data_IF_629384202076
#
_entry.id   IF_629384202076
#
_cell.length_a   1.000
_cell.length_b   1.000
_cell.length_c   1.000
_cell.angle_alpha   90.00
_cell.angle_beta   90.00
_cell.angle_gamma   90.00
#
_symmetry.space_group_name_H-M   'P 1'
#
loop_
_entity.id
_entity.type
_entity.pdbx_description
1 polymer ?
#
# COMPACT_ATOMS: atom_id res chain seq x y z
N UNK A 1 -14.29 20.47 51.11
CA UNK A 1 -13.81 19.81 49.71
C UNK A 1 -14.18 18.07 50.48
N UNK A 2 -15.45 17.51 49.89
CA UNK A 2 -15.44 15.79 50.52
C UNK A 2 -13.89 15.27 50.41
N UNK A 3 -13.47 14.69 51.32
CA UNK A 3 -12.76 13.37 50.89
C UNK A 3 -12.63 12.60 50.29
N UNK A 4 -12.20 12.43 48.67
CA UNK A 4 -12.51 11.18 47.95
C UNK A 4 -11.82 9.76 48.96
N UNK A 5 -12.99 9.25 49.15
CA UNK A 5 -13.14 7.82 49.48
C UNK A 5 -12.36 7.04 48.59
N UNK A 6 -11.15 6.67 49.32
CA UNK A 6 -9.81 5.77 48.48
C UNK A 6 -10.68 4.49 48.31
N UNK A 7 -11.29 4.13 47.43
CA UNK A 7 -12.44 2.50 46.88
C UNK A 7 -11.01 1.40 46.09
N UNK A 8 -10.93 1.04 46.62
CA UNK A 8 -9.88 -0.07 46.69
C UNK A 8 -10.42 -1.03 45.08
N UNK A 9 -9.18 -1.14 44.48
CA UNK A 9 -9.65 -1.59 42.97
C UNK A 9 -8.58 -2.94 42.84
N UNK A 10 -9.35 -3.88 42.04
CA UNK A 10 -8.32 -4.93 41.99
C UNK A 10 -8.46 -5.61 40.13
N UNK A 11 -7.39 -5.59 39.40
CA UNK A 11 -7.40 -6.24 38.45
C UNK A 11 -7.53 -7.48 38.13
N UNK A 12 -8.72 -8.17 37.37
CA UNK A 12 -9.01 -9.30 37.28
C UNK A 12 -8.84 -9.94 36.39
N UNK A 13 -8.90 -9.22 34.82
CA UNK A 13 -7.87 -9.29 33.92
C UNK A 13 -7.25 -8.12 33.14
N UNK A 14 -6.30 -8.67 32.71
CA UNK A 14 -5.38 -7.90 32.09
C UNK A 14 -5.95 -6.89 30.85
N UNK A 15 -6.86 -7.64 30.08
CA UNK A 15 -6.71 -7.33 28.61
C UNK A 15 -5.58 -7.44 27.41
N UNK A 16 -5.78 -6.71 26.63
CA UNK A 16 -5.47 -6.93 25.26
C UNK A 16 -5.04 -5.41 24.76
N UNK A 17 -3.57 -5.22 24.45
CA UNK A 17 -3.11 -4.24 23.51
C UNK A 17 -2.93 -4.30 21.81
N UNK A 18 -3.75 -3.17 21.33
CA UNK A 18 -4.16 -3.68 19.95
C UNK A 18 -3.60 -2.71 19.72
N UNK A 19 -2.89 -3.16 18.35
CA UNK A 19 -2.04 -1.51 17.31
C UNK A 19 -3.05 -0.80 16.97
N UNK A 20 -3.93 -1.20 16.38
CA UNK A 20 -4.89 0.10 15.51
C UNK A 20 -5.26 1.11 16.48
N UNK A 21 -5.45 0.60 18.23
CA UNK A 21 -6.78 1.22 19.39
C UNK A 21 -5.06 2.00 19.85
N UNK A 22 -4.36 1.77 20.29
CA UNK A 22 -3.05 2.16 21.34
C UNK A 22 -2.02 2.94 20.35
N UNK A 23 -2.14 2.68 19.10
CA UNK A 23 -0.84 3.03 18.31
C UNK A 23 -1.65 3.30 16.99
N UNK A 24 -3.32 3.81 17.08
CA UNK A 24 -3.42 4.19 15.48
C UNK A 24 -3.95 6.01 15.65
N UNK A 25 -4.67 6.28 14.75
CA UNK A 25 -4.88 8.04 14.79
C UNK A 25 -5.66 7.92 16.02
N UNK A 26 -6.41 7.16 17.10
CA UNK A 26 -7.32 7.70 17.99
C UNK A 26 -6.40 7.40 19.23
N UNK A 27 -5.36 6.67 19.33
CA UNK A 27 -4.26 6.26 20.18
C UNK A 27 -4.03 7.30 21.67
N UNK A 28 -4.25 8.60 21.62
CA UNK A 28 -4.52 9.48 22.86
C UNK A 28 -5.27 9.36 23.71
N UNK A 29 -6.20 8.56 23.43
CA UNK A 29 -7.87 8.41 23.99
C UNK A 29 -7.33 7.18 24.60
N UNK A 30 -6.69 5.60 24.61
CA UNK A 30 -6.38 5.04 24.56
C UNK A 30 -5.12 5.22 25.73
N UNK A 31 -4.66 6.04 26.42
CA UNK A 31 -3.55 6.09 27.21
C UNK A 31 -4.27 7.24 27.72
N UNK A 32 -4.20 7.04 29.55
CA UNK A 32 -4.08 7.54 30.46
C UNK A 32 -2.79 7.92 31.38
N UNK A 33 -2.66 9.57 31.82
CA UNK A 33 -2.00 9.51 32.42
C UNK A 33 -1.58 9.58 34.31
N UNK A 34 -1.10 9.23 34.65
CA UNK A 34 -1.15 8.94 36.15
C UNK A 34 -0.90 10.71 36.28
N UNK A 35 -2.05 10.64 38.13
CA UNK A 35 -2.57 11.86 38.61
C UNK A 35 -1.61 12.22 40.22
N UNK A 36 -0.53 11.71 39.65
CA UNK A 36 0.43 11.99 40.96
C UNK A 36 1.79 12.67 40.50
N UNK A 37 2.43 13.27 41.23
CA UNK A 37 3.37 14.82 40.67
C UNK A 37 4.86 14.23 40.13
N UNK A 38 5.06 15.35 39.56
CA UNK A 38 6.90 14.81 38.88
C UNK A 38 6.84 14.31 38.08
N UNK A 39 6.89 12.97 37.75
CA UNK A 39 6.94 12.05 36.68
C UNK A 39 5.76 11.18 36.33
N UNK A 40 4.48 12.28 35.96
CA UNK A 40 3.18 11.82 35.07
C UNK A 40 3.54 10.64 34.24
N UNK A 41 3.27 9.73 34.01
CA UNK A 41 3.65 8.51 33.27
C UNK A 41 2.33 8.09 32.59
N UNK A 42 2.47 7.58 31.20
CA UNK A 42 1.24 7.34 30.49
C UNK A 42 1.12 5.28 30.86
N UNK A 43 -0.49 5.50 30.76
CA UNK A 43 -0.58 3.69 30.95
C UNK A 43 -1.45 3.70 30.19
N UNK A 44 -1.70 1.88 29.65
CA UNK A 44 -2.70 2.01 28.64
C UNK A 44 -4.05 1.72 29.34
N UNK A 45 -5.13 1.77 28.68
CA UNK A 45 -6.36 1.59 28.80
C UNK A 45 -6.54 -0.04 27.95
N UNK A 46 -6.86 -1.12 28.35
CA UNK A 46 -6.41 -2.26 27.59
C UNK A 46 -7.92 -2.69 27.44
N UNK A 47 -8.60 -3.66 25.76
CA UNK A 47 -9.46 -3.99 25.41
C UNK A 47 -9.24 -5.30 26.28
N UNK A 48 -10.94 -5.64 26.81
CA UNK A 48 -11.18 -6.59 27.64
C UNK A 48 -10.78 -6.49 29.20
N UNK A 49 -9.59 -5.56 29.80
CA UNK A 49 -9.51 -5.35 30.87
C UNK A 49 -10.21 -5.14 31.73
N UNK A 50 -10.63 -6.06 32.76
CA UNK A 50 -11.46 -5.94 33.87
C UNK A 50 -11.23 -5.72 35.20
N UNK A 51 -11.38 -4.62 35.54
CA UNK A 51 -11.00 -4.50 37.14
C UNK A 51 -12.25 -4.75 38.40
N UNK A 52 -12.33 -5.30 39.43
CA UNK A 52 -13.45 -5.38 40.96
C UNK A 52 -13.19 -4.23 41.62
N UNK A 53 -14.22 -3.89 41.72
CA UNK A 53 -14.08 -3.26 43.54
C UNK A 53 -15.20 -3.48 44.37
N UNK A 54 -15.24 -3.27 45.19
CA UNK A 54 -16.44 -4.07 46.27
C UNK A 54 -16.95 -2.56 46.98
N UNK A 55 -18.04 -2.24 46.61
CA UNK A 55 -19.15 -1.48 47.44
C UNK A 55 -20.19 -1.72 48.12
N UNK A 56 -20.64 -1.15 49.04
CA UNK A 56 -21.47 -1.83 49.91
C UNK A 56 -21.73 -3.22 50.06
N UNK A 57 -20.64 -4.17 50.24
CA UNK A 57 -20.56 -5.46 50.14
C UNK A 57 -21.02 -6.15 48.99
N UNK A 58 -21.10 -5.42 47.49
CA UNK A 58 -21.34 -5.46 46.61
C UNK A 58 -20.25 -5.29 45.11
N UNK A 59 -20.03 -6.57 44.40
CA UNK A 59 -18.80 -6.13 43.52
C UNK A 59 -19.70 -5.66 42.06
N UNK A 60 -18.38 -5.08 41.97
CA UNK A 60 -18.69 -3.94 40.73
C UNK A 60 -17.56 -4.27 39.77
N UNK A 61 -17.65 -4.84 38.54
CA UNK A 61 -16.65 -4.77 37.53
C UNK A 61 -17.14 -4.10 36.67
N UNK A 62 -15.86 -3.23 35.99
CA UNK A 62 -15.81 -2.95 35.08
C UNK A 62 -15.17 -3.28 33.90
N UNK A 63 -15.33 -3.34 32.66
CA UNK A 63 -14.67 -3.40 31.50
C UNK A 63 -14.51 -2.88 30.37
N UNK A 64 -13.23 -2.71 30.28
CA UNK A 64 -13.08 -1.59 29.11
C UNK A 64 -13.20 -2.16 27.63
N UNK A 65 -14.02 -2.02 26.85
CA UNK A 65 -14.87 -1.76 25.37
C UNK A 65 -14.11 -1.43 24.36
N UNK A 66 -14.22 -1.41 23.10
CA UNK A 66 -14.72 -0.44 21.79
C UNK A 66 -15.59 -0.11 21.74
N UNK A 67 -15.58 1.56 21.55
CA UNK A 67 -16.52 2.14 21.45
C UNK A 67 -17.00 2.64 22.03
N UNK A 68 -18.06 3.87 22.34
CA UNK A 68 -19.04 4.46 22.93
C UNK A 68 -19.73 4.77 22.68
N UNK A 69 -20.94 5.69 23.28
CA UNK A 69 -22.22 6.41 22.95
C UNK A 69 -22.22 7.55 22.13
N UNK A 70 -20.68 7.91 22.28
CA UNK A 70 -20.01 9.19 21.49
C UNK A 70 -19.53 8.91 20.26
N UNK A 71 -18.39 7.54 20.11
CA UNK A 71 -17.56 7.82 19.50
C UNK A 71 -16.92 6.27 19.60
N UNK A 72 -17.54 5.08 18.16
CA UNK A 72 -16.50 4.23 17.75
C UNK A 72 -15.27 3.28 17.94
N UNK A 73 -14.42 4.37 17.84
CA UNK A 73 -12.92 4.46 18.25
C UNK A 73 -12.54 4.48 19.48
N UNK A 74 -12.93 5.28 20.22
CA UNK A 74 -12.73 5.49 21.52
C UNK A 74 -12.97 4.05 22.89
N UNK A 75 -12.20 4.57 24.04
CA UNK A 75 -12.75 3.32 25.10
C UNK A 75 -14.38 3.64 25.51
N UNK A 76 -15.04 2.56 25.69
CA UNK A 76 -16.38 2.40 26.49
C UNK A 76 -16.06 1.87 27.76
N UNK A 77 -17.03 2.18 28.63
CA UNK A 77 -16.49 1.47 29.91
C UNK A 77 -17.99 0.57 29.99
N UNK A 78 -18.15 -0.54 30.65
CA UNK A 78 -19.27 -1.59 30.86
C UNK A 78 -19.37 -1.84 32.00
N UNK A 79 -19.81 -1.47 33.11
CA UNK A 79 -20.30 -1.69 34.73
C UNK A 79 -21.19 -3.35 34.62
N UNK A 80 -20.53 -4.23 34.94
CA UNK A 80 -21.43 -5.33 35.65
C UNK A 80 -21.51 -6.01 36.96
N UNK A 81 -23.02 -5.94 37.87
CA UNK A 81 -22.81 -6.29 38.83
C UNK A 81 -23.71 -7.37 39.30
N UNK A 82 -23.46 -8.19 39.72
CA UNK A 82 -24.19 -9.53 39.68
C UNK A 82 -24.85 -10.02 38.18
N UNK A 83 -26.34 -10.13 37.88
CA UNK A 83 -26.65 -10.17 36.83
C UNK A 83 -27.05 -8.88 35.67
N UNK A 84 -26.63 -7.86 36.49
CA UNK A 84 -26.86 -6.54 35.55
C UNK A 84 -25.81 -6.03 35.29
N UNK A 85 -26.25 -5.46 33.79
CA UNK A 85 -24.96 -4.96 32.98
C UNK A 85 -25.54 -3.48 32.69
N UNK A 86 -24.42 -2.75 32.64
CA UNK A 86 -25.16 -1.26 32.24
C UNK A 86 -24.99 -1.05 30.97
N UNK A 87 -25.34 -0.04 30.42
CA UNK A 87 -25.13 0.91 29.54
C UNK A 87 -23.48 1.13 29.06
N UNK A 88 -23.11 1.50 27.96
CA UNK A 88 -21.11 1.56 28.18
C UNK A 88 -21.32 3.01 27.75
N UNK A 89 -20.54 3.26 29.05
CA UNK A 89 -20.57 4.97 29.23
C UNK A 89 -18.70 5.36 28.42
N UNK A 90 -19.06 6.55 28.80
CA UNK A 90 -17.96 7.29 27.54
C UNK A 90 -16.85 7.89 28.88
N UNK A 91 -17.03 7.62 29.97
CA UNK A 91 -16.30 8.22 30.91
C UNK A 91 -15.52 6.93 31.98
N UNK A 92 -14.43 7.28 32.21
CA UNK A 92 -14.22 6.15 33.56
C UNK A 92 -14.79 6.57 34.76
N UNK A 93 -14.76 7.83 35.34
CA UNK A 93 -15.18 8.16 36.53
C UNK A 93 -16.76 7.70 36.41
N UNK A 94 -17.30 7.56 35.77
CA UNK A 94 -18.60 7.06 36.04
C UNK A 94 -18.78 5.56 36.50
N UNK A 95 -17.54 5.24 36.06
CA UNK A 95 -17.28 3.52 36.54
C UNK A 95 -16.13 3.16 37.33
N UNK A 96 -15.62 4.19 38.48
CA UNK A 96 -15.39 3.86 39.78
C UNK A 96 -13.81 3.47 39.08
N UNK A 97 -13.01 3.32 38.62
CA UNK A 97 -11.60 3.49 37.84
C UNK A 97 -10.98 4.22 38.54
N UNK A 98 -10.34 3.87 39.71
CA UNK A 98 -9.06 4.34 40.25
C UNK A 98 -8.37 3.44 40.19
N UNK A 99 -6.72 3.18 39.52
CA UNK A 99 -5.70 2.67 38.98
C UNK A 99 -4.86 2.89 40.16
N UNK A 100 -4.65 1.78 41.11
CA UNK A 100 -3.14 1.84 41.93
C UNK A 100 -2.26 1.84 40.98
N UNK A 101 -0.89 1.77 41.65
CA UNK A 101 0.34 1.92 41.52
C UNK A 101 0.83 0.36 40.73
N UNK A 102 0.41 -0.45 42.23
CA UNK A 102 0.79 -1.98 41.18
C UNK A 102 0.06 -2.46 40.50
N UNK A 103 -1.40 -1.88 39.85
CA UNK A 103 -2.19 -2.10 38.58
C UNK A 103 -1.46 -1.42 36.94
N UNK A 104 -0.79 -0.06 37.45
CA UNK A 104 -0.22 0.46 36.35
C UNK A 104 0.85 -0.20 36.13
N UNK A 105 1.83 -0.73 36.80
CA UNK A 105 3.33 -1.69 36.65
C UNK A 105 2.88 -2.59 35.85
N UNK A 106 1.44 -3.40 36.45
CA UNK A 106 1.17 -5.00 35.25
C UNK A 106 0.60 -4.50 34.28
N UNK A 107 0.22 -3.40 33.80
CA UNK A 107 -0.32 -2.56 32.41
C UNK A 107 1.15 -1.99 31.98
N UNK A 108 2.01 -1.95 32.60
CA UNK A 108 2.88 -1.84 31.52
C UNK A 108 4.01 -3.38 31.06
N UNK A 109 3.61 -4.12 31.34
CA UNK A 109 4.68 -5.33 31.39
C UNK A 109 5.04 -5.48 29.86
N UNK A 110 3.79 -5.38 29.00
CA UNK A 110 4.39 -5.83 27.47
C UNK A 110 4.49 -4.94 27.05
N UNK A 111 4.09 -3.42 27.01
CA UNK A 111 3.98 -2.38 26.63
C UNK A 111 5.37 -1.97 25.57
N UNK A 112 5.14 -1.87 24.48
CA UNK A 112 6.61 -1.33 23.53
C UNK A 112 6.97 -0.14 23.63
N UNK A 113 5.94 0.70 23.90
CA UNK A 113 6.63 2.16 23.98
C UNK A 113 5.59 3.03 24.71
N UNK A 114 6.05 3.55 25.64
CA UNK A 114 5.03 4.34 26.39
C UNK A 114 5.07 5.70 25.67
N UNK A 115 3.79 6.06 25.56
CA UNK A 115 3.77 7.77 24.48
C UNK A 115 4.27 8.63 25.67
N UNK A 116 4.43 10.12 25.12
CA UNK A 116 5.05 10.78 25.77
C UNK A 116 3.69 12.40 25.00
N UNK A 117 3.48 13.32 26.01
CA UNK A 117 3.07 14.27 25.35
C UNK A 117 3.98 15.71 25.64
N UNK A 118 4.24 16.11 25.08
CA UNK A 118 4.71 17.80 24.31
C UNK A 118 3.90 18.92 24.16
N UNK A 119 4.08 20.14 24.78
CA UNK A 119 3.14 20.97 25.00
C UNK A 119 4.52 22.12 24.05
N UNK A 120 3.81 23.09 22.81
CA UNK A 120 4.49 23.66 22.19
C UNK A 120 3.43 24.91 21.36
N UNK A 121 3.92 25.75 22.04
CA UNK A 121 3.27 27.20 22.58
C UNK A 121 1.89 26.45 23.06
N UNK A 122 0.77 26.93 21.91
CA UNK A 122 -0.73 26.37 22.39
C UNK A 122 -1.01 24.89 22.06
N UNK A 123 -0.22 23.99 21.87
CA UNK A 123 -0.48 22.60 20.38
C UNK A 123 0.37 21.66 21.65
N UNK A 124 -0.83 20.81 21.92
CA UNK A 124 -0.59 19.50 22.73
C UNK A 124 -0.21 18.41 21.68
N UNK A 125 1.27 17.91 21.62
CA UNK A 125 1.46 17.07 20.47
C UNK A 125 1.91 15.80 21.40
N UNK A 126 0.86 14.23 21.29
CA UNK A 126 1.30 13.55 21.47
C UNK A 126 2.18 12.17 20.46
N UNK A 127 2.96 12.05 21.24
CA UNK A 127 4.00 10.88 20.54
C UNK A 127 3.92 9.93 21.16
N UNK A 128 3.33 8.75 20.02
CA UNK A 128 2.87 7.67 20.72
C UNK A 128 3.84 6.42 19.86
N UNK A 129 4.57 6.42 18.68
CA UNK A 129 5.76 5.91 18.17
C UNK A 129 7.05 6.33 17.84
N UNK A 130 8.31 5.96 18.31
CA UNK A 130 9.27 6.69 17.94
C UNK A 130 9.92 5.38 16.75
N UNK A 131 10.69 5.85 16.01
CA UNK A 131 10.95 5.30 14.67
C UNK A 131 12.82 6.07 14.49
N UNK A 132 13.58 5.71 14.49
CA UNK A 132 15.18 6.38 14.32
C UNK A 132 16.20 6.57 12.84
N UNK A 133 16.38 7.31 12.38
CA UNK A 133 17.61 6.94 11.34
C UNK A 133 18.85 8.25 11.64
N UNK A 134 19.40 7.70 10.26
CA UNK A 134 20.48 8.60 9.81
C UNK A 134 20.11 9.87 9.14
N UNK A 135 19.06 10.12 8.70
CA UNK A 135 18.38 11.53 8.46
C UNK A 135 18.26 12.83 9.20
N UNK A 136 19.36 13.61 8.93
CA UNK A 136 19.60 14.81 9.11
C UNK A 136 18.14 15.21 8.98
N UNK A 137 17.21 15.65 7.56
CA UNK A 137 16.18 16.39 7.52
C UNK A 137 14.80 16.09 8.03
N UNK A 138 15.11 14.90 9.07
CA UNK A 138 14.14 14.57 9.94
C UNK A 138 14.58 14.37 11.12
N UNK A 139 15.66 14.72 11.50
CA UNK A 139 15.88 15.23 12.80
C UNK A 139 16.27 14.02 13.52
N UNK A 140 17.17 13.10 13.02
CA UNK A 140 17.55 11.78 13.18
C UNK A 140 16.44 10.44 13.44
N UNK A 141 14.88 11.39 13.28
CA UNK A 141 14.09 10.23 13.72
C UNK A 141 13.68 9.58 12.65
N UNK A 142 13.14 8.59 12.16
CA UNK A 142 12.74 7.45 11.20
C UNK A 142 11.70 6.66 11.13
N UNK A 143 11.69 5.82 9.88
CA UNK A 143 10.64 4.97 10.12
C UNK A 143 9.59 4.21 11.37
N UNK A 144 8.53 4.69 11.78
CA UNK A 144 8.15 4.19 12.50
C UNK A 144 7.84 5.36 13.80
N UNK A 145 8.11 6.56 13.36
CA UNK A 145 7.98 7.60 14.38
C UNK A 145 6.65 8.00 14.23
N UNK A 146 5.72 8.38 15.06
CA UNK A 146 4.43 8.53 14.83
C UNK A 146 3.33 10.07 16.15
N UNK A 147 3.46 10.76 15.83
CA UNK A 147 2.48 11.51 16.46
C UNK A 147 1.20 12.43 15.95
N UNK A 148 0.57 12.67 17.01
CA UNK A 148 -0.56 13.78 16.95
C UNK A 148 -1.31 14.80 17.61
N UNK A 149 -1.90 15.17 16.78
CA UNK A 149 -2.11 16.90 17.73
C UNK A 149 -4.05 17.26 17.48
N UNK A 150 -4.39 17.48 18.38
CA UNK A 150 -5.79 17.92 18.20
C UNK A 150 -5.62 19.58 17.60
N UNK A 151 -6.94 19.83 16.38
CA UNK A 151 -6.59 21.07 16.57
C UNK A 151 -7.88 21.45 15.23
N UNK A 152 -8.23 22.71 14.87
CA UNK A 152 -9.35 22.67 14.00
C UNK A 152 -9.09 22.38 12.42
N UNK A 153 -10.41 22.00 12.03
CA UNK A 153 -10.69 21.71 10.55
C UNK A 153 -11.87 21.78 10.26
N UNK A 154 -11.85 22.66 8.89
CA UNK A 154 -13.39 22.15 7.92
C UNK A 154 -14.37 22.95 9.44
N UNK A 155 -14.39 23.94 9.00
CA UNK A 155 -15.56 24.48 10.06
C UNK A 155 -15.54 24.92 11.90
N UNK A 156 -14.33 24.62 11.86
CA UNK A 156 -14.03 24.84 12.92
C UNK A 156 -14.08 23.99 13.93
N UNK A 157 -14.99 22.55 13.77
CA UNK A 157 -14.50 21.24 13.95
C UNK A 157 -13.26 20.67 14.78
N UNK A 158 -13.20 20.29 15.54
CA UNK A 158 -12.10 19.36 16.23
C UNK A 158 -11.67 18.58 15.00
N UNK A 159 -10.23 18.53 14.73
CA UNK A 159 -10.06 17.02 14.41
C UNK A 159 -8.37 16.70 14.47
N UNK A 160 -8.46 15.12 14.48
CA UNK A 160 -6.48 14.84 14.85
C UNK A 160 -5.86 14.81 13.35
N UNK A 161 -4.87 15.61 13.68
CA UNK A 161 -3.34 15.49 12.73
C UNK A 161 -2.79 14.85 13.37
N UNK A 162 -2.32 13.52 12.47
CA UNK A 162 -1.43 12.20 12.96
C UNK A 162 -0.10 13.02 11.88
N UNK A 163 0.84 12.70 12.24
CA UNK A 163 2.22 12.92 11.57
C UNK A 163 3.01 11.16 11.64
N UNK A 164 3.32 11.06 10.91
CA UNK A 164 4.30 9.54 10.37
C UNK A 164 5.48 10.04 9.58
N UNK A 165 6.49 9.52 10.08
CA UNK A 165 7.92 9.16 9.16
C UNK A 165 7.67 7.55 8.29
N UNK A 166 7.49 7.29 7.65
CA UNK A 166 7.65 5.93 6.97
C UNK A 166 8.77 6.07 6.16
N UNK A 167 9.81 4.69 5.79
CA UNK A 167 10.30 4.33 4.20
C UNK A 167 11.64 5.88 4.26
N UNK A 168 10.87 7.00 3.23
CA UNK A 168 11.49 7.69 3.02
C UNK A 168 10.72 8.67 2.38
N UNK A 169 9.82 8.82 3.29
CA UNK A 169 8.14 9.90 3.09
C UNK A 169 8.00 10.18 5.01
N UNK A 170 7.71 11.87 4.61
CA UNK A 170 6.91 11.82 6.08
C UNK A 170 5.17 12.09 5.26
N UNK A 171 4.98 11.81 6.43
CA UNK A 171 3.01 11.39 5.90
C UNK A 171 2.25 12.12 6.96
N UNK A 172 1.16 13.58 6.64
CA UNK A 172 0.22 14.02 7.54
C UNK A 172 -1.17 13.45 7.12
N UNK A 173 -2.02 13.10 8.03
CA UNK A 173 -3.01 12.30 7.37
C UNK A 173 -4.08 13.55 9.17
N UNK A 174 -5.14 13.78 8.02
CA UNK A 174 -6.17 14.32 9.13
C UNK A 174 -7.61 13.66 9.22
N UNK A 175 -8.19 13.14 10.64
CA UNK A 175 -9.16 12.64 10.65
C UNK A 175 -9.90 13.43 11.35
N UNK A 176 -11.06 13.20 11.06
CA UNK A 176 -12.47 14.02 11.41
C UNK A 176 -13.70 12.86 11.51
N UNK A 177 -14.66 12.83 12.08
CA UNK A 177 -16.36 12.26 12.08
C UNK A 177 -15.35 10.65 12.17
N UNK A 178 -14.59 10.35 12.55
CA UNK A 178 -14.36 8.91 12.32
C UNK A 178 -13.56 8.17 11.50
N UNK A 179 -13.33 9.34 10.34
CA UNK A 179 -12.69 9.18 8.91
C UNK A 179 -11.58 9.76 8.39
N UNK A 180 -10.94 9.56 8.11
CA UNK A 180 -9.66 10.19 7.17
C UNK A 180 -10.29 11.21 6.04
N UNK A 181 -9.70 12.35 6.36
CA UNK A 181 -10.37 13.41 5.11
C UNK A 181 -9.58 13.84 4.52
N UNK A 182 -7.86 14.17 4.31
CA UNK A 182 -7.16 14.33 3.96
C UNK A 182 -5.63 13.28 4.63
N UNK A 183 -4.34 13.68 3.52
CA UNK A 183 -3.51 12.85 3.27
C UNK A 183 -2.51 13.59 2.49
N UNK A 184 -1.76 13.84 3.01
CA UNK A 184 -0.38 14.62 2.35
C UNK A 184 0.48 13.96 2.89
N UNK A 185 1.69 13.72 1.66
CA UNK A 185 2.89 13.14 1.65
C UNK A 185 4.04 13.76 0.96
N UNK A 186 5.23 13.94 1.53
CA UNK A 186 6.16 14.77 1.22
C UNK A 186 7.74 14.24 1.56
N UNK A 187 8.97 14.24 1.31
CA UNK A 187 10.12 14.09 1.52
C UNK A 187 10.88 14.32 3.08
N UNK A 188 9.98 15.85 3.82
CA UNK A 188 10.47 16.17 4.87
C UNK A 188 9.19 16.40 5.63
N UNK A 189 9.48 16.52 6.81
CA UNK A 189 8.46 17.11 7.69
C UNK A 189 7.61 18.32 7.42
N UNK A 190 8.86 19.52 7.00
CA UNK A 190 8.91 20.54 6.57
C UNK A 190 8.11 20.41 5.27
N UNK A 191 8.11 19.51 4.43
CA UNK A 191 7.47 19.84 2.90
C UNK A 191 6.02 19.08 3.27
N UNK A 192 5.69 18.57 3.87
CA UNK A 192 4.25 17.90 4.23
C UNK A 192 3.65 19.15 4.56
N UNK A 193 3.44 19.56 5.89
CA UNK A 193 3.09 20.79 6.40
C UNK A 193 3.29 21.65 5.35
N UNK A 194 4.10 22.56 4.53
CA UNK A 194 3.98 23.12 3.63
C UNK A 194 2.74 22.65 2.33
N UNK A 195 3.32 21.67 2.18
CA UNK A 195 2.15 21.43 1.17
C UNK A 195 0.68 21.35 1.62
N UNK A 196 0.65 21.01 2.88
CA UNK A 196 -1.23 20.81 3.93
C UNK A 196 -1.50 22.27 3.43
N UNK A 197 -0.79 23.24 3.26
CA UNK A 197 -1.22 24.51 3.25
C UNK A 197 -2.14 25.22 4.70
N UNK A 198 -2.05 24.28 5.81
CA UNK A 198 -2.77 24.40 7.26
C UNK A 198 -1.69 24.67 8.20
N UNK A 199 -1.98 25.64 9.00
CA UNK A 199 -1.37 25.92 10.07
C UNK A 199 0.39 26.61 9.93
N UNK A 200 0.13 27.56 8.74
CA UNK A 200 1.07 27.91 8.23
C UNK A 200 2.58 28.93 9.46
N UNK A 201 2.08 29.10 10.18
CA UNK A 201 2.57 29.91 11.49
C UNK A 201 3.58 28.84 11.86
N UNK A 202 3.38 27.79 11.51
CA UNK A 202 4.42 26.76 12.33
C UNK A 202 5.03 26.30 11.42
N UNK A 203 6.45 25.55 11.87
CA UNK A 203 7.43 24.96 11.36
C UNK A 203 6.72 23.65 11.41
N UNK A 204 6.96 22.50 9.73
CA UNK A 204 6.88 21.51 9.94
C UNK A 204 7.34 20.02 11.05
N UNK A 205 8.77 20.95 10.80
CA UNK A 205 9.42 19.88 12.04
C UNK A 205 9.25 20.08 13.77
N UNK A 206 8.48 21.32 14.07
CA UNK A 206 8.02 22.03 15.20
C UNK A 206 6.41 21.05 15.58
N UNK A 207 5.74 21.10 14.46
CA UNK A 207 4.22 20.10 14.21
C UNK A 207 4.35 18.39 14.30
N UNK A 208 5.63 18.22 14.27
CA UNK A 208 6.25 16.72 14.27
C UNK A 208 6.35 16.71 15.85
N UNK A 209 6.57 17.82 16.01
CA UNK A 209 7.45 17.52 17.60
C UNK A 209 8.80 16.98 17.54
N UNK A 210 9.48 17.20 16.78
CA UNK A 210 10.89 16.99 16.50
C UNK A 210 12.12 17.71 17.01
N UNK A 211 11.68 19.26 17.35
CA UNK A 211 12.86 20.19 17.86
C UNK A 211 12.46 20.26 19.05
N UNK A 212 11.51 19.46 19.85
CA UNK A 212 11.73 19.00 21.15
C UNK A 212 12.89 18.70 21.98
N UNK A 213 13.59 18.98 22.73
CA UNK A 213 14.81 18.37 23.15
C UNK A 213 14.55 17.27 23.99
N UNK A 214 13.77 17.21 24.41
CA UNK A 214 13.10 16.18 25.30
C UNK A 214 12.62 14.80 24.29
N UNK A 215 12.08 15.00 23.39
CA UNK A 215 12.15 13.81 22.06
C UNK A 215 13.30 14.03 21.40
N UNK A 216 14.28 14.88 21.18
CA UNK A 216 15.55 14.74 20.76
C UNK A 216 16.15 13.84 21.77
N UNK A 217 16.42 13.67 23.20
CA UNK A 217 17.36 13.29 23.74
C UNK A 217 16.33 11.55 23.87
N UNK A 218 15.30 11.66 23.31
CA UNK A 218 14.45 10.00 23.37
C UNK A 218 14.89 9.21 22.04
N UNK A 219 15.14 10.01 20.92
CA UNK A 219 15.50 9.64 19.89
C UNK A 219 17.10 8.92 20.12
N UNK A 220 18.09 10.13 20.66
CA UNK A 220 19.24 10.00 20.76
C UNK A 220 19.66 8.43 21.51
N UNK A 221 18.65 8.21 23.07
CA UNK A 221 18.51 7.43 23.70
C UNK A 221 17.98 5.87 22.79
N UNK A 222 17.29 6.03 22.67
CA UNK A 222 16.44 5.07 21.63
C UNK A 222 17.72 4.05 20.47
N UNK A 223 18.29 5.55 20.02
CA UNK A 223 20.13 4.88 19.13
C UNK A 223 21.10 4.26 20.04
N UNK A 224 20.88 4.56 21.15
CA UNK A 224 22.16 4.06 22.07
C UNK A 224 21.40 2.84 22.83
N UNK A 225 20.13 2.72 22.85
CA UNK A 225 19.95 1.52 23.49
C UNK A 225 19.99 -0.08 22.41
N UNK A 226 19.71 0.93 20.98
CA UNK A 226 20.04 0.18 19.91
C UNK A 226 21.44 -0.86 19.98
N UNK A 227 22.08 -1.91 20.12
CA UNK A 227 23.28 -2.15 19.64
C UNK A 227 24.05 -1.68 18.76
N UNK A 228 25.15 -0.79 18.73
CA UNK A 228 25.31 -0.55 16.98
C UNK A 228 26.41 -2.02 16.45
N UNK A 229 25.76 -2.06 15.09
CA UNK A 229 25.92 -3.37 14.33
C UNK A 229 26.26 -2.84 12.94
N UNK A 230 27.21 -3.83 12.78
CA UNK A 230 27.88 -3.63 10.87
C UNK A 230 28.04 -5.36 10.48
N UNK A 231 28.62 -5.24 9.75
CA UNK A 231 28.57 -6.62 8.76
C UNK A 231 29.39 -7.55 9.69
N UNK A 232 30.29 -6.97 10.23
CA UNK A 232 31.38 -7.60 10.75
C UNK A 232 30.93 -8.34 12.40
N UNK A 233 29.69 -7.64 13.01
CA UNK A 233 29.00 -8.13 13.98
C UNK A 233 28.43 -9.29 13.52
N UNK A 234 27.72 -9.43 12.19
CA UNK A 234 26.54 -10.30 12.08
C UNK A 234 26.68 -11.88 12.90
N UNK A 235 28.05 -12.41 12.89
CA UNK A 235 27.90 -13.45 13.51
C UNK A 235 27.82 -13.58 14.87
N UNK A 236 27.76 -12.04 15.37
CA UNK A 236 27.26 -12.07 16.97
C UNK A 236 25.79 -12.04 17.43
N UNK A 237 25.44 -13.62 17.43
CA UNK A 237 24.12 -13.92 17.77
C UNK A 237 23.41 -12.65 18.95
N UNK A 238 23.97 -12.62 20.19
CA UNK A 238 23.55 -11.82 21.22
C UNK A 238 23.33 -10.11 20.36
N UNK A 239 24.20 -9.65 20.24
CA UNK A 239 24.31 -8.21 19.39
C UNK A 239 22.84 -8.66 17.93
N UNK A 240 22.68 -9.55 17.31
CA UNK A 240 21.98 -9.54 16.31
C UNK A 240 20.44 -9.95 17.02
N UNK A 241 20.39 -10.92 17.72
CA UNK A 241 19.43 -11.33 18.33
C UNK A 241 18.49 -10.10 19.26
N UNK A 242 19.19 -9.19 19.77
CA UNK A 242 18.82 -7.75 20.00
C UNK A 242 18.05 -7.08 19.06
N UNK A 243 18.31 -6.55 17.85
CA UNK A 243 18.00 -6.30 17.06
C UNK A 243 16.76 -7.00 16.25
N UNK A 244 17.03 -8.32 16.06
CA UNK A 244 15.69 -9.48 15.74
C UNK A 244 14.38 -8.83 16.71
N UNK A 245 14.78 -8.89 17.89
CA UNK A 245 13.25 -8.34 18.79
C UNK A 245 12.68 -7.60 18.22
N UNK A 246 13.87 -6.34 18.08
CA UNK A 246 12.66 -4.91 18.10
C UNK A 246 12.68 -5.08 16.65
N UNK A 247 12.92 -5.30 15.78
CA UNK A 247 12.39 -5.02 13.93
C UNK A 247 11.58 -6.59 13.76
N UNK A 248 11.60 -7.50 14.16
CA UNK A 248 11.31 -8.69 13.35
C UNK A 248 10.17 -9.64 13.94
N UNK A 249 10.40 -9.85 15.23
CA UNK A 249 9.96 -10.55 16.47
C UNK A 249 8.74 -10.41 16.31
N UNK A 250 7.98 -9.61 16.46
CA UNK A 250 6.27 -9.41 16.17
C UNK A 250 6.15 -9.27 15.03
N UNK A 251 6.31 -9.20 13.65
CA UNK A 251 6.33 -8.42 12.68
C UNK A 251 7.04 -9.88 11.08
N UNK A 252 7.06 -10.83 11.87
CA UNK A 252 7.63 -12.08 11.22
C UNK A 252 6.53 -13.27 11.50
N UNK A 253 7.07 -14.79 10.91
CA UNK A 253 6.48 -16.02 11.57
C UNK A 253 7.13 -16.54 12.66
N UNK A 254 6.64 -16.82 13.55
CA UNK A 254 7.02 -18.08 14.31
C UNK A 254 8.42 -18.89 13.89
N UNK A 255 9.47 -19.18 14.60
CA UNK A 255 10.85 -19.96 14.15
C UNK A 255 11.08 -19.96 12.83
N UNK A 256 11.30 -17.97 12.17
CA UNK A 256 11.68 -18.01 10.96
C UNK A 256 13.19 -18.08 11.71
N UNK A 257 14.23 -19.13 10.85
CA UNK A 257 15.79 -18.94 10.38
C UNK A 257 16.24 -17.72 10.12
N UNK A 258 15.92 -16.55 10.78
CA UNK A 258 16.46 -15.03 9.95
C UNK A 258 17.70 -14.96 10.56
N UNK A 259 18.37 -15.60 10.93
CA UNK A 259 19.86 -15.12 11.07
C UNK A 259 20.72 -16.00 10.36
N UNK A 260 20.27 -17.56 9.87
CA UNK A 260 20.72 -17.77 8.46
C UNK A 260 20.93 -16.58 7.09
N UNK A 261 19.97 -15.74 6.81
CA UNK A 261 20.35 -14.77 6.04
C UNK A 261 21.31 -14.11 6.19
N UNK A 262 22.08 -13.60 7.27
CA UNK A 262 23.24 -12.72 7.77
C UNK A 262 24.83 -13.90 7.43
N UNK A 263 24.11 -14.71 8.17
CA UNK A 263 25.51 -15.98 8.07
C UNK A 263 25.71 -16.35 6.94
N UNK A 264 24.94 -16.69 6.02
CA UNK A 264 24.67 -17.13 4.36
C UNK A 264 25.51 -15.90 3.45
N UNK A 265 25.00 -14.70 3.54
CA UNK A 265 25.31 -13.38 2.56
C UNK A 265 26.97 -13.19 3.58
N UNK A 266 27.69 -13.38 4.43
CA UNK A 266 29.07 -13.58 4.88
C UNK A 266 29.48 -14.38 3.94
N UNK A 267 29.17 -15.38 4.17
CA UNK A 267 30.05 -16.38 3.20
C UNK A 267 30.29 -16.34 1.50
N UNK A 268 28.84 -15.31 1.13
CA UNK A 268 28.98 -15.02 -0.41
C UNK A 268 30.24 -13.93 -0.81
N UNK A 269 30.99 -14.11 -1.60
CA UNK A 269 32.15 -13.05 -2.39
C UNK A 269 31.24 -11.83 -3.17
N UNK A 270 30.10 -11.85 -3.20
CA UNK A 270 29.42 -10.91 -3.45
C UNK A 270 28.69 -10.33 -2.58
N UNK A 271 29.35 -8.49 -2.09
CA UNK A 271 28.39 -7.80 -0.86
C UNK A 271 26.81 -7.59 -1.37
N UNK A 272 26.98 -7.93 -2.56
CA UNK A 272 24.93 -7.56 -3.15
C UNK A 272 24.65 -8.65 -3.03
N UNK A 273 23.43 -8.37 -3.06
CA UNK A 273 22.33 -9.67 -2.85
C UNK A 273 20.77 -8.92 -3.15
N UNK A 274 19.70 -10.16 -4.05
CA UNK A 274 18.60 -9.63 -4.06
C UNK A 274 17.99 -10.23 -2.79
N UNK A 275 17.07 -9.19 -1.97
CA UNK A 275 16.64 -9.53 -0.82
C UNK A 275 15.03 -10.39 -0.67
N UNK A 276 14.31 -10.13 -1.89
CA UNK A 276 13.49 -11.55 -2.09
C UNK A 276 13.70 -12.47 -2.34
N UNK A 277 14.79 -13.10 -3.32
CA UNK A 277 15.68 -14.34 -3.30
C UNK A 277 15.93 -15.00 -2.29
N UNK A 278 16.68 -14.38 -1.23
CA UNK A 278 17.18 -14.31 0.07
C UNK A 278 16.01 -15.15 0.99
N UNK A 279 14.94 -13.94 1.50
CA UNK A 279 13.67 -14.31 2.17
C UNK A 279 13.07 -15.39 1.29
N UNK A 280 12.42 -15.69 -0.12
CA UNK A 280 12.46 -17.02 -0.28
C UNK A 280 12.64 -17.90 0.08
N UNK A 281 13.91 -18.42 0.50
CA UNK A 281 14.74 -19.68 0.57
C UNK A 281 14.61 -20.04 2.12
N UNK A 282 14.31 -18.56 3.22
CA UNK A 282 13.82 -18.40 4.88
C UNK A 282 12.50 -19.08 4.78
N UNK A 283 11.48 -18.52 4.05
CA UNK A 283 10.15 -18.38 4.36
C UNK A 283 9.72 -20.07 3.71
N UNK A 284 8.75 -20.63 4.07
CA UNK A 284 7.72 -21.38 3.24
C UNK A 284 7.22 -21.20 2.15
N UNK A 285 7.27 -22.48 1.17
CA UNK A 285 6.83 -21.74 -0.22
C UNK A 285 5.45 -21.80 -0.64
N UNK A 286 5.22 -20.55 -1.22
CA UNK A 286 4.10 -19.57 -1.64
C UNK A 286 3.69 -18.80 -0.62
N UNK A 287 5.03 -18.63 0.66
CA UNK A 287 4.84 -17.45 1.67
C UNK A 287 4.03 -15.63 0.53
N UNK A 288 3.21 -15.15 1.02
CA UNK A 288 3.15 -13.73 0.31
C UNK A 288 3.88 -13.09 1.39
N UNK A 289 4.44 -12.47 1.49
CA UNK A 289 4.78 -11.20 2.11
C UNK A 289 4.35 -9.82 2.17
N UNK A 290 3.22 -9.66 3.27
CA UNK A 290 2.72 -8.31 3.59
C UNK A 290 4.25 -7.18 3.66
N UNK A 291 3.40 -6.18 3.22
CA UNK A 291 4.43 -4.65 3.04
C UNK A 291 5.00 -4.08 4.41
N UNK A 292 4.13 -4.88 5.73
CA UNK A 292 4.90 -4.78 6.88
C UNK A 292 5.62 -5.53 7.55
N UNK A 293 6.00 -6.64 6.44
CA UNK A 293 6.36 -7.82 7.28
C UNK A 293 7.82 -7.03 6.16
N UNK A 294 8.14 -7.00 5.01
CA UNK A 294 9.08 -6.18 4.28
C UNK A 294 9.74 -5.43 5.10
N UNK A 295 8.91 -4.37 5.33
CA UNK A 295 9.12 -3.00 5.99
C UNK A 295 10.58 -3.02 6.98
N UNK A 296 9.97 -4.42 8.12
CA UNK A 296 10.72 -5.15 8.90
C UNK A 296 11.26 -5.34 8.53
N UNK A 297 12.16 -6.24 7.51
CA UNK A 297 13.12 -6.14 7.32
C UNK A 297 14.50 -5.39 6.99
N UNK A 298 13.75 -4.46 5.46
CA UNK A 298 14.40 -3.71 5.67
C UNK A 298 14.74 -2.23 6.58
N UNK A 299 14.34 -2.59 7.99
CA UNK A 299 14.25 -1.49 8.72
C UNK A 299 15.70 -2.02 9.64
N UNK A 300 15.34 -3.63 9.62
CA UNK A 300 16.80 -4.48 10.36
C UNK A 300 17.90 -4.52 9.63
N UNK A 301 17.92 -5.09 8.06
CA UNK A 301 18.87 -4.29 7.50
C UNK A 301 20.03 -3.34 7.36
N UNK A 302 19.03 -2.00 7.58
CA UNK A 302 19.60 -0.63 8.05
C UNK A 302 20.58 -0.66 8.88
N UNK A 303 19.70 -0.55 10.44
CA UNK A 303 20.24 -0.69 11.39
C UNK A 303 21.31 -1.83 11.74
N UNK A 304 22.02 -2.98 10.98
CA UNK A 304 22.65 -3.86 10.80
C UNK A 304 23.96 -3.18 10.20
N UNK A 305 23.73 -1.86 9.33
CA UNK A 305 24.97 -1.78 8.47
C UNK A 305 24.88 -2.41 6.76
N UNK A 306 23.78 -2.27 6.36
CA UNK A 306 23.23 -2.45 4.87
C UNK A 306 22.46 -1.13 4.17
N UNK A 307 23.15 -1.46 3.06
CA UNK A 307 21.95 -0.28 2.21
C UNK A 307 21.51 -1.25 1.18
N UNK A 308 20.00 -0.11 0.67
CA UNK A 308 19.36 -0.34 -0.61
C UNK A 308 20.78 -0.22 -1.75
N UNK A 309 20.92 -0.53 -2.73
CA UNK A 309 21.62 -0.16 -3.71
C UNK A 309 20.25 -0.12 -5.28
N UNK A 310 19.17 -0.50 -5.28
CA UNK A 310 18.25 -0.88 -6.28
C UNK A 310 18.17 -0.07 -7.35
N UNK A 311 18.63 -0.29 -8.49
CA UNK A 311 19.03 1.12 -9.13
C UNK A 311 17.49 1.74 -10.13
N UNK A 312 16.54 1.03 -10.23
CA UNK A 312 14.91 1.38 -10.40
C UNK A 312 14.22 1.58 -9.38
N UNK A 313 13.20 2.58 -9.36
CA UNK A 313 11.77 2.72 -8.74
C UNK A 313 11.05 1.66 -8.43
N UNK A 314 10.74 1.73 -7.59
CA UNK A 314 9.43 0.55 -6.91
C UNK A 314 8.23 0.34 -7.97
N UNK A 315 7.94 1.35 -8.82
CA UNK A 315 6.82 1.36 -10.00
C UNK A 315 7.58 0.29 -11.34
N UNK A 316 8.96 0.37 -11.59
CA UNK A 316 8.96 -0.30 -12.59
C UNK A 316 9.79 -1.67 -11.85
N UNK A 317 10.03 -2.33 -10.72
CA UNK A 317 10.45 -3.40 -10.15
C UNK A 317 10.38 -3.80 -8.49
N UNK A 318 9.56 -4.86 -8.04
CA UNK A 318 9.86 -5.29 -6.73
C UNK A 318 11.23 -5.55 -6.55
N UNK A 319 11.86 -6.02 -7.29
CA UNK A 319 13.31 -6.51 -6.85
C UNK A 319 14.32 -6.06 -5.94
N UNK A 320 14.73 -5.95 -5.01
CA UNK A 320 15.52 -5.14 -4.42
C UNK A 320 16.90 -5.53 -4.17
N UNK A 321 18.01 -4.68 -4.38
CA UNK A 321 19.20 -4.98 -4.10
C UNK A 321 20.08 -4.49 -3.02
N UNK A 322 20.38 -5.14 -2.42
CA UNK A 322 21.06 -4.77 -1.06
C UNK A 322 22.82 -5.45 -0.96
N UNK A 323 23.19 -4.64 -0.64
CA UNK A 323 25.16 -4.47 -0.20
C UNK A 323 25.19 -4.14 1.50
N UNK A 324 26.15 -5.21 1.53
CA UNK A 324 27.18 -5.31 2.83
C UNK A 324 28.39 -4.32 2.71
N UNK A 325 28.63 -3.46 1.51
CA UNK A 325 29.72 -2.95 1.57
C UNK A 325 29.89 -1.76 2.42
N UNK A 326 31.24 -1.12 2.80
CA UNK A 326 31.17 -0.07 3.35
C UNK A 326 31.36 1.08 2.50
N UNK A 327 31.20 0.79 1.36
CA UNK A 327 31.45 2.14 0.02
C UNK A 327 29.91 1.90 -0.56
N UNK A 328 28.62 1.75 -0.39
CA UNK A 328 27.42 1.28 -0.82
C UNK A 328 27.12 1.95 -2.33
N UNK A 329 27.52 3.54 -2.19
CA UNK A 329 27.53 4.33 -3.46
C UNK A 329 28.43 3.62 -4.68
N UNK A 330 29.61 3.26 -4.55
CA UNK A 330 30.09 2.45 -5.59
C UNK A 330 29.01 1.53 -6.54
N UNK A 331 28.91 0.41 -5.34
CA UNK A 331 27.69 -0.76 -5.91
C UNK A 331 26.55 -0.11 -6.51
N UNK A 332 25.41 1.07 -5.84
CA UNK A 332 24.96 1.54 -6.56
C UNK A 332 25.38 2.30 -8.37
N UNK A 333 26.27 2.84 -8.07
CA UNK A 333 26.59 3.54 -9.53
C UNK A 333 27.27 2.38 -10.50
N UNK A 334 27.60 1.16 -9.85
CA UNK A 334 27.50 0.38 -11.20
C UNK A 334 26.68 -0.28 -11.11
N UNK A 335 25.75 -0.52 -10.43
CA UNK A 335 24.18 -1.42 -10.68
C UNK A 335 23.51 -0.15 -11.86
N UNK A 336 23.73 1.04 -11.61
CA UNK A 336 22.96 1.99 -12.23
C UNK A 336 23.41 2.13 -13.57
N UNK A 337 24.93 1.97 -13.71
CA UNK A 337 25.57 1.80 -15.08
C UNK A 337 25.06 0.56 -15.69
N UNK A 338 25.39 -0.62 -15.21
CA UNK A 338 24.94 -1.59 -16.25
C UNK A 338 23.41 -1.78 -16.01
N UNK A 339 22.43 -1.18 -15.30
CA UNK A 339 21.39 -1.09 -16.00
C UNK A 339 21.13 0.17 -17.48
N UNK A 340 21.84 1.42 -17.05
CA UNK A 340 21.74 2.27 -18.47
C UNK A 340 22.25 1.25 -19.65
N UNK A 341 23.17 0.38 -19.97
CA UNK A 341 23.39 -0.13 -21.05
C UNK A 341 22.84 -1.49 -21.17
N UNK A 342 21.88 -1.82 -20.72
CA UNK A 342 21.10 -2.48 -20.81
C UNK A 342 21.30 -4.47 -20.37
N UNK A 343 22.62 -4.04 -19.48
CA UNK A 343 23.00 -5.42 -18.97
C UNK A 343 22.02 -5.91 -17.77
N UNK A 344 21.66 -5.02 -16.96
CA UNK A 344 20.63 -5.45 -15.93
C UNK A 344 19.11 -4.92 -16.09
N UNK A 345 18.51 -6.19 -16.40
CA UNK A 345 17.18 -5.64 -16.48
C UNK A 345 16.04 -5.96 -15.31
N UNK A 346 15.25 -4.95 -15.35
CA UNK A 346 14.16 -4.95 -13.50
C UNK A 346 13.60 -5.85 -13.20
N UNK A 347 13.35 -6.91 -14.47
CA UNK A 347 12.90 -8.09 -13.66
C UNK A 347 13.58 -9.23 -14.84
N UNK A 348 14.09 -10.41 -14.00
CA UNK A 348 14.69 -11.53 -14.53
C UNK A 348 13.73 -12.20 -15.28
N UNK A 349 14.64 -12.62 -16.44
CA UNK A 349 14.20 -13.21 -17.73
C UNK A 349 13.88 -14.33 -17.66
N UNK A 350 14.21 -15.16 -16.72
CA UNK A 350 14.01 -16.51 -15.66
C UNK A 350 12.02 -16.79 -14.88
N UNK A 351 11.89 -15.51 -14.42
CA UNK A 351 10.66 -15.55 -14.17
C UNK A 351 9.85 -15.34 -15.14
N UNK A 352 8.08 -15.66 -14.91
CA UNK A 352 7.60 -16.26 -16.10
C UNK A 352 6.69 -14.93 -16.21
N UNK A 353 7.45 -13.90 -16.86
CA UNK A 353 6.78 -12.90 -17.51
C UNK A 353 5.31 -12.82 -18.55
N UNK A 354 4.58 -13.03 -17.84
CA UNK A 354 3.21 -13.03 -18.62
C UNK A 354 2.97 -12.49 -20.05
N UNK A 355 3.59 -11.00 -20.38
CA UNK A 355 4.05 -10.47 -21.34
C UNK A 355 4.91 -11.04 -22.49
N UNK A 356 5.84 -11.93 -21.41
CA UNK A 356 7.21 -12.10 -22.72
C UNK A 356 6.26 -13.18 -23.42
N UNK A 357 5.93 -14.03 -22.34
CA UNK A 357 5.38 -14.99 -22.89
C UNK A 357 4.00 -14.86 -24.18
N UNK A 358 3.52 -14.20 -23.68
CA UNK A 358 2.45 -13.43 -24.81
C UNK A 358 2.94 -13.32 -26.11
N UNK A 359 3.82 -11.85 -26.09
CA UNK A 359 4.72 -11.43 -27.38
C UNK A 359 5.60 -13.17 -28.05
N UNK A 360 6.02 -13.62 -27.04
CA UNK A 360 6.85 -15.24 -27.83
C UNK A 360 5.78 -15.80 -28.23
N UNK A 361 4.45 -16.20 -27.65
CA UNK A 361 3.55 -16.60 -28.48
C UNK A 361 3.10 -16.45 -29.74
N UNK A 362 2.82 -15.29 -30.06
CA UNK A 362 2.05 -14.28 -30.39
C UNK A 362 3.11 -14.45 -31.70
N UNK A 363 4.22 -14.51 -31.67
CA UNK A 363 5.82 -13.96 -32.75
C UNK A 363 5.30 -15.69 -33.51
N UNK A 364 5.34 -16.56 -32.34
CA UNK A 364 5.71 -18.11 -32.95
C UNK A 364 4.20 -18.08 -34.26
N UNK A 365 3.20 -17.30 -33.82
CA UNK A 365 1.96 -17.60 -34.16
C UNK A 365 1.98 -16.63 -35.91
N UNK A 366 2.70 -15.36 -36.01
CA UNK A 366 3.44 -15.14 -36.86
C UNK A 366 3.88 -15.35 -38.02
N UNK A 367 4.88 -16.50 -37.21
CA UNK A 367 6.41 -17.34 -37.77
C UNK A 367 5.91 -18.65 -38.67
N UNK A 368 4.39 -19.41 -37.97
CA UNK A 368 4.10 -20.73 -38.52
C UNK A 368 3.05 -20.28 -39.76
N UNK A 369 2.26 -18.97 -39.45
CA UNK A 369 1.46 -18.77 -40.29
C UNK A 369 1.99 -18.26 -42.38
N UNK A 370 3.19 -18.88 -42.10
CA UNK A 370 4.05 -18.46 -43.33
C UNK A 370 3.37 -18.16 -44.81
N UNK A 371 1.58 -18.93 -44.81
CA UNK A 371 1.46 -19.59 -46.65
C UNK A 371 0.95 -18.61 -47.22
N UNK A 372 0.80 -17.11 -46.85
CA UNK A 372 0.73 -16.19 -47.23
C UNK A 372 1.06 -14.78 -46.95
N UNK A 373 1.14 -13.72 -47.43
CA UNK A 373 0.93 -11.90 -46.49
C UNK A 373 -0.53 -12.13 -45.59
N UNK A 374 -1.18 -13.29 -46.23
CA UNK A 374 -2.63 -12.87 -45.94
C UNK A 374 -2.53 -13.26 -44.44
N UNK A 375 -2.00 -14.46 -44.15
CA UNK A 375 -2.33 -14.39 -43.51
C UNK A 375 -1.47 -14.31 -41.98
N UNK A 376 -0.48 -13.41 -42.20
CA UNK A 376 0.39 -12.68 -41.20
C UNK A 376 -0.39 -11.58 -40.92
N UNK A 377 -0.99 -10.81 -41.77
CA UNK A 377 -1.95 -9.90 -42.06
C UNK A 377 -3.03 -10.15 -41.30
N UNK A 378 -4.13 -11.39 -40.92
CA UNK A 378 -4.91 -11.70 -40.25
C UNK A 378 -4.56 -12.09 -39.45
N UNK A 379 -3.43 -12.67 -38.49
CA UNK A 379 -2.68 -12.80 -37.15
C UNK A 379 -2.47 -11.61 -36.47
N UNK A 380 -1.98 -10.70 -37.17
CA UNK A 380 -1.35 -9.41 -36.77
C UNK A 380 -2.64 -8.12 -36.57
N UNK A 381 -3.61 -8.48 -37.13
CA UNK A 381 -5.07 -7.88 -36.93
C UNK A 381 -5.62 -7.68 -35.90
N UNK A 382 -5.25 -9.12 -35.28
CA UNK A 382 -6.14 -9.53 -33.74
C UNK A 382 -5.78 -8.11 -32.82
N UNK A 383 -4.22 -7.78 -32.91
CA UNK A 383 -3.68 -6.63 -32.19
C UNK A 383 -3.74 -5.52 -32.31
N UNK A 384 -3.47 -5.14 -33.91
CA UNK A 384 -2.80 -3.91 -34.75
C UNK A 384 -3.47 -2.86 -34.20
N UNK A 385 -4.50 -2.57 -33.89
CA UNK A 385 -5.02 -1.31 -33.44
C UNK A 385 -4.94 -0.87 -32.22
N UNK A 386 -4.53 -2.37 -30.78
CA UNK A 386 -4.03 -1.73 -29.73
C UNK A 386 -3.34 -1.48 -28.95
N UNK A 387 -1.80 -1.24 -29.88
CA UNK A 387 -0.22 -1.07 -29.48
C UNK A 387 -0.23 -0.26 -31.00
N UNK A 388 0.78 0.81 -30.42
CA UNK A 388 1.92 1.88 -30.95
C UNK A 388 2.51 0.84 -32.12
N UNK A 389 2.80 1.86 -33.40
CA UNK A 389 3.60 0.84 -34.87
C UNK A 389 5.16 0.41 -33.78
N UNK A 390 6.01 1.44 -32.99
CA UNK A 390 7.20 1.43 -32.07
C UNK A 390 7.17 0.17 -31.68
N UNK A 391 5.50 -0.43 -30.47
CA UNK A 391 5.53 -1.24 -30.01
C UNK A 391 5.84 -2.85 -30.50
N UNK A 392 4.58 -2.88 -31.63
CA UNK A 392 4.56 -3.91 -32.61
C UNK A 392 5.86 -4.33 -33.43
N UNK A 393 6.47 -3.41 -34.17
CA UNK A 393 7.83 -3.10 -34.63
C UNK A 393 8.93 -3.90 -33.73
N UNK A 394 9.15 -3.33 -32.91
CA UNK A 394 10.06 -3.68 -31.38
C UNK A 394 9.88 -5.42 -31.05
N UNK A 395 8.51 -5.30 -30.41
CA UNK A 395 8.20 -6.55 -30.17
C UNK A 395 7.66 -8.14 -31.02
N UNK A 396 7.55 -7.83 -32.30
CA UNK A 396 7.49 -8.78 -33.43
C UNK A 396 8.63 -8.92 -34.46
N UNK A 397 9.26 -7.87 -34.45
CA UNK A 397 9.92 -7.46 -35.49
C UNK A 397 9.12 -7.66 -36.96
N UNK A 398 8.05 -6.87 -37.13
CA UNK A 398 7.32 -6.61 -38.06
C UNK A 398 7.40 -5.43 -39.00
N UNK A 399 7.43 -5.37 -39.95
CA UNK A 399 7.17 -3.98 -41.20
C UNK A 399 5.98 -3.22 -40.31
N UNK A 400 6.56 -2.32 -40.54
CA UNK A 400 5.53 -0.79 -40.00
C UNK A 400 3.89 -1.17 -41.61
N UNK A 401 4.64 -1.42 -42.74
CA UNK A 401 3.47 -1.82 -43.95
C UNK A 401 2.73 -2.78 -43.55
N UNK A 402 3.14 -4.13 -42.89
CA UNK A 402 2.57 -5.14 -42.65
C UNK A 402 1.79 -4.75 -41.59
N UNK A 403 1.80 -3.99 -40.47
CA UNK A 403 1.22 -3.25 -39.30
C UNK A 403 0.02 -2.63 -40.11
N UNK A 404 0.22 -1.76 -41.01
CA UNK A 404 -0.72 -0.93 -41.84
C UNK A 404 -1.82 -1.74 -42.64
N UNK A 405 -1.36 -2.66 -43.30
CA UNK A 405 -2.41 -3.83 -44.12
C UNK A 405 -3.20 -4.67 -42.89
N UNK A 406 -2.41 -4.78 -41.75
CA UNK A 406 -3.29 -5.67 -40.65
C UNK A 406 -4.42 -4.62 -40.18
N UNK A 407 -4.22 -3.30 -39.81
CA UNK A 407 -5.06 -2.74 -39.60
C UNK A 407 -6.41 -2.88 -40.58
N UNK A 408 -6.16 -2.39 -41.62
CA UNK A 408 -6.93 -2.50 -42.96
C UNK A 408 -7.92 -3.57 -42.90
N UNK A 409 -7.15 -4.91 -42.64
CA UNK A 409 -7.90 -5.97 -42.87
C UNK A 409 -8.60 -6.08 -41.12
N UNK A 410 -8.52 -5.84 -40.45
CA UNK A 410 -9.20 -5.72 -39.38
C UNK A 410 -10.60 -4.96 -39.68
N UNK A 411 -10.63 -3.99 -40.07
CA UNK A 411 -11.70 -2.65 -40.36
C UNK A 411 -12.19 -3.74 -41.59
N UNK A 412 -11.87 -4.30 -42.77
CA UNK A 412 -12.26 -4.57 -43.72
C UNK A 412 -13.29 -6.24 -43.16
N UNK A 413 -12.27 -7.40 -43.01
CA UNK A 413 -12.67 -8.45 -42.38
C UNK A 413 -12.90 -8.67 -41.02
N UNK A 414 -13.17 -7.68 -40.30
CA UNK A 414 -13.23 -8.32 -38.68
C UNK A 414 -11.56 -8.44 -38.13
N UNK A 415 -11.41 -8.73 -37.13
CA UNK A 415 -10.22 -8.88 -35.94
C UNK A 415 -9.96 -10.47 -36.44
N UNK A 416 -9.06 -10.60 -36.83
CA UNK A 416 -8.24 -12.35 -37.31
C UNK A 416 -9.38 -13.05 -37.90
N UNK A 417 -10.69 -12.46 -38.78
CA UNK A 417 -11.23 -13.03 -39.42
C UNK A 417 -10.49 -13.50 -40.56
N UNK A 418 -11.05 -14.36 -41.56
CA UNK A 418 -10.88 -14.67 -43.04
C UNK A 418 -11.67 -13.84 -44.20
N UNK A 419 -10.35 -13.48 -45.03
CA UNK A 419 -11.00 -12.51 -46.17
C UNK A 419 -12.65 -13.08 -47.04
N UNK A 420 -13.08 -12.25 -46.86
CA UNK A 420 -14.72 -11.91 -47.44
C UNK A 420 -13.99 -13.06 -48.94
N UNK A 421 -14.39 -14.18 -49.46
CA UNK A 421 -14.83 -14.67 -50.48
C UNK A 421 -15.57 -14.02 -51.76
N UNK A 422 -15.03 -13.44 -52.76
CA UNK A 422 -15.63 -13.00 -53.78
C UNK A 422 -16.56 -13.99 -54.38
N UNK A 423 -18.34 -13.78 -54.85
CA UNK A 423 -19.28 -14.22 -55.26
C UNK A 423 -18.82 -14.92 -56.90
N UNK A 424 -18.67 -16.10 -57.04
CA UNK A 424 -18.62 -16.53 -58.33
C UNK A 424 -19.39 -15.58 -59.46
N UNK A 425 -18.75 -15.36 -60.24
CA UNK A 425 -19.62 -14.40 -61.47
C UNK A 425 -19.71 -15.32 -63.28
N UNK A 426 -21.08 -16.31 -63.64
CA UNK A 426 -20.54 -17.10 -64.54
C UNK A 426 -21.73 -16.03 -65.53
N UNK A 427 -20.84 -15.26 -66.81
CA UNK A 427 -21.02 -14.66 -67.74
C UNK A 427 -22.11 -15.61 -68.63
N UNK A 428 -23.49 -15.71 -68.93
CA UNK A 428 -23.74 -16.50 -70.05
C UNK A 428 -23.61 -15.86 -71.37
N UNK A 429 -23.44 -15.90 -72.29
CA UNK A 429 -23.67 -15.00 -73.66
C UNK A 429 -24.99 -15.62 -74.13
N UNK A 430 -26.10 -14.70 -74.34
CA UNK A 430 -27.74 -15.03 -74.79
C UNK A 430 -27.39 -15.33 -76.63
N UNK A 431 -27.66 -16.24 -77.18
CA UNK A 431 -27.95 -16.69 -78.69
C UNK A 431 -28.62 -15.22 -78.99
N UNK A 432 -28.64 -14.99 -80.27
CA UNK A 432 -29.34 -13.61 -80.47
C UNK A 432 -31.23 -14.40 -81.03
N UNK A 433 -31.46 -15.73 -80.77
CA UNK A 433 -33.04 -15.86 -81.13
C UNK A 433 -33.59 -15.06 -79.65
N UNK A 434 -32.70 -15.76 -78.87
CA UNK A 434 -33.04 -15.25 -77.47
C UNK A 434 -33.17 -13.75 -77.03
N UNK A 435 -32.13 -13.34 -77.84
CA UNK A 435 -32.58 -12.08 -77.60
C UNK A 435 -33.72 -11.02 -78.76
N UNK A 436 -33.84 -11.89 -79.77
CA UNK A 436 -34.65 -11.10 -80.68
C UNK A 436 -36.31 -11.37 -79.83
N UNK A 437 -36.52 -12.45 -79.39
CA UNK A 437 -37.59 -13.39 -78.47
C UNK A 437 -37.78 -12.37 -77.17
N UNK A 438 -36.87 -12.06 -76.26
CA UNK A 438 -36.64 -10.70 -75.41
C UNK A 438 -37.46 -9.43 -76.16
N UNK A 439 -36.77 -9.12 -77.30
CA UNK A 439 -37.13 -7.58 -77.78
C UNK A 439 -38.75 -7.99 -78.88
N UNK A 440 -38.95 -9.28 -79.19
CA UNK A 440 -40.60 -9.29 -79.64
C UNK A 440 -41.40 -8.99 -78.16
N UNK A 441 -40.87 -9.92 -77.23
CA UNK A 441 -41.68 -10.14 -76.35
C UNK A 441 -42.18 -8.46 -75.47
N UNK A 442 -40.73 -7.53 -75.51
CA UNK A 442 -41.21 -6.06 -75.17
C UNK A 442 -41.47 -5.24 -76.13
N UNK A 443 -41.51 -5.21 -76.98
CA UNK A 443 -42.40 -4.72 -77.98
C UNK A 443 -43.63 -5.12 -78.29
N UNK A 444 -44.32 -6.40 -77.72
CA UNK A 444 -45.41 -6.54 -77.81
C UNK A 444 -46.20 -6.33 -76.03
N UNK A 445 -45.44 -6.10 -75.34
CA UNK A 445 -45.71 -5.29 -73.61
C UNK A 445 -45.73 -3.91 -74.30
N UNK A 446 -44.99 -3.14 -75.00
CA UNK A 446 -45.34 -1.60 -75.57
C UNK A 446 -46.18 -1.62 -76.03
N UNK A 447 -46.75 -2.17 -77.38
CA UNK A 447 -47.68 -2.59 -77.89
C UNK A 447 -49.36 -2.61 -77.44
N UNK A 448 -49.06 -3.12 -76.38
CA UNK A 448 -50.31 -3.36 -75.50
C UNK A 448 -50.75 -3.05 -74.55
N UNK A 449 -49.48 -1.55 -73.81
CA UNK A 449 -49.43 -0.34 -73.01
C UNK A 449 -49.92 0.62 -73.56
N UNK A 450 -49.78 0.82 -75.05
CA UNK A 450 -49.91 2.18 -75.97
C UNK A 450 -51.49 1.91 -76.09
N UNK A 451 -52.03 0.57 -76.38
CA UNK A 451 -53.78 0.44 -76.85
C UNK A 451 -54.39 0.51 -75.21
N UNK A 452 -53.84 0.33 -74.53
CA UNK A 452 -54.40 0.13 -73.01
C UNK A 452 -54.55 2.25 -72.79
N UNK A 453 -53.75 2.76 -73.58
CA UNK A 453 -54.06 4.34 -72.46
C UNK A 453 -54.88 5.52 -73.72
N UNK A 454 -55.20 4.60 -74.97
CA UNK A 454 -56.12 5.23 -76.01
C UNK A 454 -57.76 4.62 -75.86
N UNK A 455 -58.06 4.04 -74.53
CA UNK A 455 -59.43 3.67 -74.38
C UNK A 455 -60.02 4.15 -72.67
N UNK A 456 -59.05 4.96 -72.27
CA UNK A 456 -59.44 5.37 -70.86
C UNK A 456 -59.46 6.73 -70.88
N UNK A 457 -60.10 7.57 -71.67
CA UNK A 457 -61.09 8.98 -71.00
C UNK A 457 -62.39 8.63 -71.26
N UNK A 458 -63.22 8.55 -70.50
CA UNK A 458 -64.55 8.54 -70.30
C UNK A 458 -65.78 9.70 -70.60
N UNK A 459 -66.68 9.01 -71.45
CA UNK A 459 -68.12 10.22 -70.81
C UNK A 459 -68.22 11.40 -70.28
N UNK A 460 -68.55 12.73 -70.97
CA UNK A 460 -69.48 13.88 -71.36
C UNK A 460 -69.47 14.84 -69.98
N UNK A 461 -69.48 15.85 -70.67
CA UNK A 461 -70.28 17.49 -70.67
C UNK A 461 -69.82 17.78 -71.03
#
# INVERSE_FOLDING_TARGET
MPKHRSIAVSLVDLGSIVEEFHYGPYSRFWWKMSTDKENATFFPLRIGQKTKTCLNSHDFFVIIVVGNKNHAFLPGYLCQSDAYISQIESDPSNAISSQDEDIIHKLLGDVLFVPISIIIESLKIFIYGIGISSQVDWLNAGSGYKSSLIYKFNGNKQAIYVSKIEEDKCILEIYQDNQMKKKYEGETPIAVWKKSELMKKYNGNLLFGLENSFVQTLIHQHKVKLPICFPKNWNDYSIMKQIYNYHLKRRTIANLNWHQLFLGWLEQESPIIELYSQLRILYPNNHKFSDRELRAWQSMLRDVGSYNVTPWSNKESEYQFWTRSSQPEQDRATLQQLSKIGFLVSTPIHMPNKTKTFWNSFRRALDDNKQNSDGKRRVLSIIADEFSYSELETNLNVGRHTISESRKHARVNGYGAPPLLKPVIHRVKLKEEMLNLKHQVFQEQIRRADTCQARVNPITE
#
